data_IF_813307348003
#
_entry.id   IF_813307348003
#
_cell.length_a   1.000
_cell.length_b   1.000
_cell.length_c   1.000
_cell.angle_alpha   90.00
_cell.angle_beta   90.00
_cell.angle_gamma   90.00
#
_symmetry.space_group_name_H-M   'P 1'
#
loop_
_entity.id
_entity.type
_entity.pdbx_description
1 polymer ?
#
# COMPACT_ATOMS: atom_id res chain seq x y z
N UNK A 1 -51.05 4.81 22.89
CA UNK A 1 -49.86 4.89 23.57
C UNK A 1 -49.66 3.59 24.53
N UNK A 2 -48.57 3.00 23.87
CA UNK A 2 -47.93 1.76 24.73
C UNK A 2 -46.57 2.13 23.51
N UNK A 3 -46.13 3.16 23.47
CA UNK A 3 -44.92 3.37 22.45
C UNK A 3 -43.77 3.64 23.84
N UNK A 4 -42.47 3.16 23.90
CA UNK A 4 -41.51 3.16 24.62
C UNK A 4 -41.26 2.44 25.49
N UNK A 5 -41.56 1.00 25.32
CA UNK A 5 -41.37 0.03 26.58
C UNK A 5 -40.55 -1.38 25.72
N UNK A 6 -40.37 -1.73 24.09
CA UNK A 6 -39.29 -2.32 23.71
C UNK A 6 -38.01 -1.85 23.21
N UNK A 7 -37.76 -0.63 23.15
CA UNK A 7 -37.00 -0.06 22.76
C UNK A 7 -35.59 -0.08 24.02
N UNK A 8 -36.01 -1.15 24.90
CA UNK A 8 -35.21 -0.43 26.29
C UNK A 8 -34.58 -2.03 26.93
N UNK A 9 -34.68 -2.97 26.55
CA UNK A 9 -33.98 -4.29 27.13
C UNK A 9 -33.39 -5.11 26.06
N UNK A 10 -32.21 -4.36 25.29
CA UNK A 10 -30.54 -4.18 25.47
C UNK A 10 -30.51 -5.39 26.19
N UNK A 11 -29.44 -6.46 25.10
CA UNK A 11 -28.11 -6.56 25.38
C UNK A 11 -27.81 -7.40 24.51
N UNK A 12 -26.92 -6.78 23.61
CA UNK A 12 -25.45 -7.76 23.33
C UNK A 12 -25.52 -9.32 23.13
N UNK A 13 -25.58 -10.11 21.69
CA UNK A 13 -25.65 -11.25 21.33
C UNK A 13 -24.66 -10.70 20.21
N UNK A 14 -23.56 -9.54 20.42
CA UNK A 14 -22.45 -9.81 19.00
C UNK A 14 -21.30 -10.39 19.55
N UNK A 15 -20.82 -11.55 19.14
CA UNK A 15 -19.25 -12.09 19.02
C UNK A 15 -19.50 -13.78 19.25
N UNK A 16 -19.30 -14.15 18.10
CA UNK A 16 -18.15 -15.71 17.90
C UNK A 16 -17.92 -15.92 16.00
N UNK A 17 -17.04 -15.08 15.84
CA UNK A 17 -16.54 -15.61 14.21
C UNK A 17 -15.19 -16.18 14.64
N UNK A 18 -14.66 -17.24 15.22
CA UNK A 18 -13.70 -17.89 15.53
C UNK A 18 -12.46 -17.37 14.15
N UNK A 19 -11.96 -16.70 14.21
CA UNK A 19 -10.89 -16.93 13.02
C UNK A 19 -10.01 -18.12 13.16
N UNK A 20 -9.98 -18.95 12.37
CA UNK A 20 -8.85 -19.89 12.62
C UNK A 20 -7.58 -19.49 11.71
N UNK A 21 -6.61 -19.04 13.10
CA UNK A 21 -5.20 -18.52 12.32
C UNK A 21 -4.33 -19.94 12.03
N UNK A 22 -4.08 -19.77 10.89
CA UNK A 22 -3.08 -20.68 10.23
C UNK A 22 -1.34 -20.75 10.67
N UNK A 23 -1.28 -21.28 11.32
CA UNK A 23 0.29 -21.36 11.34
C UNK A 23 1.20 -21.38 10.27
N UNK A 24 1.77 -20.40 10.37
CA UNK A 24 2.59 -20.67 8.92
C UNK A 24 4.40 -20.95 9.68
N UNK A 25 5.26 -21.76 9.36
CA UNK A 25 6.50 -21.83 10.04
C UNK A 25 7.41 -20.35 9.77
N UNK A 26 8.22 -20.30 10.89
CA UNK A 26 8.66 -19.25 11.50
C UNK A 26 10.32 -20.27 11.05
N UNK A 27 10.76 -19.70 9.86
CA UNK A 27 12.13 -19.54 8.80
C UNK A 27 12.67 -18.29 9.64
N UNK A 28 13.55 -18.18 10.23
CA UNK A 28 14.03 -16.74 10.98
C UNK A 28 15.48 -16.45 9.90
N UNK A 29 14.84 -15.83 9.28
CA UNK A 29 16.25 -14.98 9.34
C UNK A 29 16.30 -13.85 9.59
N UNK A 30 17.71 -12.54 10.00
CA UNK A 30 17.50 -11.50 10.59
C UNK A 30 18.02 -10.89 9.68
N UNK A 31 17.48 -10.00 9.26
CA UNK A 31 17.79 -8.70 8.50
C UNK A 31 17.21 -7.96 8.98
N UNK A 32 18.31 -6.73 9.63
CA UNK A 32 18.53 -5.80 9.84
C UNK A 32 17.22 -4.40 10.27
N UNK A 33 17.70 -4.15 11.01
CA UNK A 33 16.64 -2.68 10.95
C UNK A 33 17.99 -1.66 9.80
N UNK A 34 17.54 -1.72 8.76
CA UNK A 34 18.48 -0.77 8.08
C UNK A 34 17.65 -0.17 7.25
N UNK A 35 18.03 1.29 7.23
CA UNK A 35 17.03 2.38 6.94
C UNK A 35 15.85 1.68 5.74
N UNK A 36 14.59 2.52 6.25
CA UNK A 36 13.42 1.63 5.09
C UNK A 36 13.46 2.51 3.62
N UNK A 37 14.49 2.66 3.23
CA UNK A 37 14.81 2.60 1.76
C UNK A 37 14.70 1.10 1.20
N UNK A 38 13.59 1.13 0.49
CA UNK A 38 13.83 -0.21 -0.50
C UNK A 38 14.54 1.01 -2.04
N UNK A 39 15.31 0.08 -2.92
CA UNK A 39 16.19 -0.17 -4.12
C UNK A 39 15.98 -1.09 -4.88
N UNK A 40 15.13 -1.55 -5.91
CA UNK A 40 15.23 -2.16 -6.27
C UNK A 40 15.11 -2.61 -7.95
N UNK A 41 16.33 -2.63 -8.55
CA UNK A 41 16.82 -2.31 -9.81
C UNK A 41 16.25 -3.84 -10.60
N UNK A 42 15.89 -4.25 -11.25
CA UNK A 42 15.78 -5.21 -12.53
C UNK A 42 16.95 -5.30 -13.22
N UNK A 43 17.51 -6.38 -12.83
CA UNK A 43 18.90 -7.13 -13.76
C UNK A 43 19.00 -6.63 -15.20
N UNK A 44 17.83 -6.36 -15.58
CA UNK A 44 17.83 -6.45 -17.35
C UNK A 44 17.13 -4.88 -17.64
N UNK A 45 16.55 -4.25 -16.88
CA UNK A 45 16.18 -2.76 -16.92
C UNK A 45 16.98 -1.57 -16.40
N UNK A 46 16.46 -0.55 -17.57
CA UNK A 46 17.53 0.94 -17.68
C UNK A 46 16.80 1.55 -15.94
N UNK A 47 15.78 0.99 -15.04
CA UNK A 47 15.15 1.81 -14.74
C UNK A 47 14.64 1.37 -13.09
N UNK A 48 14.63 2.28 -11.90
CA UNK A 48 15.05 1.77 -10.75
C UNK A 48 13.70 2.63 -10.03
N UNK A 49 12.82 1.90 -9.14
CA UNK A 49 12.20 2.60 -7.96
C UNK A 49 12.63 2.58 -6.71
N UNK A 50 13.43 3.99 -6.03
CA UNK A 50 13.56 3.93 -4.81
C UNK A 50 12.04 4.56 -3.97
N UNK A 51 11.88 3.97 -2.69
CA UNK A 51 11.00 4.39 -2.10
C UNK A 51 11.70 4.51 -0.86
N UNK A 52 11.68 5.75 -0.24
CA UNK A 52 12.01 6.13 0.99
C UNK A 52 11.05 6.51 1.81
N UNK A 53 10.16 5.41 2.69
CA UNK A 53 9.02 5.67 3.33
C UNK A 53 9.16 5.05 4.53
N UNK A 54 9.63 5.68 5.73
CA UNK A 54 9.20 4.97 7.35
C UNK A 54 8.07 4.12 7.36
N UNK A 55 8.28 2.76 7.93
CA UNK A 55 7.45 1.37 8.21
C UNK A 55 7.06 0.37 6.90
N UNK A 56 7.37 1.54 5.68
CA UNK A 56 6.43 0.72 4.47
C UNK A 56 7.26 -0.71 4.57
N UNK A 57 8.53 -1.02 4.69
CA UNK A 57 8.83 -2.25 4.55
C UNK A 57 8.11 -3.35 5.67
N UNK A 58 8.20 -2.89 7.00
CA UNK A 58 7.46 -3.54 7.79
C UNK A 58 6.00 -3.62 7.81
N UNK A 59 5.07 -3.05 7.15
CA UNK A 59 3.87 -3.04 6.68
C UNK A 59 3.64 -3.71 5.54
N UNK A 60 4.79 -3.74 4.63
CA UNK A 60 4.61 -4.60 3.25
C UNK A 60 4.90 -5.88 3.77
N UNK A 61 5.84 -6.59 4.87
CA UNK A 61 5.85 -8.07 5.05
C UNK A 61 4.14 -8.20 5.37
N UNK A 62 3.37 -7.50 6.09
CA UNK A 62 1.76 -7.94 6.28
C UNK A 62 0.97 -7.83 4.99
N UNK A 63 1.41 -7.44 3.91
CA UNK A 63 0.51 -7.31 2.92
C UNK A 63 0.34 -8.98 1.93
N UNK A 64 -0.23 -9.38 0.69
CA UNK A 64 -0.71 -10.51 -0.01
C UNK A 64 0.76 -10.28 -0.33
N UNK A 65 1.54 -11.76 -0.72
CA UNK A 65 2.58 -11.80 -1.72
C UNK A 65 2.54 -11.75 -2.70
N UNK A 66 3.52 -12.06 -3.28
CA UNK A 66 3.57 -11.27 -5.03
C UNK A 66 3.00 -12.78 -5.98
N UNK A 67 2.30 -12.39 -6.40
CA UNK A 67 1.67 -13.69 -7.57
C UNK A 67 -0.03 -13.63 -6.77
N UNK A 68 -0.13 -12.38 -5.63
CA UNK A 68 -1.69 -12.28 -5.50
C UNK A 68 -2.45 -11.60 -6.47
N UNK A 69 -1.91 -10.78 -6.28
CA UNK A 69 -2.63 -9.99 -7.84
C UNK A 69 -2.23 -10.20 -8.87
N UNK A 70 -2.76 -9.46 -10.13
CA UNK A 70 -2.15 -9.65 -11.40
C UNK A 70 -1.44 -9.12 -11.94
N UNK A 71 -0.67 -8.86 -12.80
CA UNK A 71 -0.01 -7.60 -13.16
C UNK A 71 -0.49 -6.64 -13.54
N UNK A 72 -2.12 -7.14 -14.78
CA UNK A 72 -2.53 -5.96 -14.98
C UNK A 72 -3.90 -5.34 -14.31
N UNK A 73 -3.62 -5.84 -13.27
CA UNK A 73 -4.98 -4.98 -11.78
C UNK A 73 -3.29 -4.07 -11.50
N UNK A 74 -2.38 -4.53 -10.72
CA UNK A 74 -1.18 -3.50 -10.12
C UNK A 74 -0.64 -2.30 -11.60
N UNK A 75 -0.63 -2.78 -12.62
CA UNK A 75 -0.46 -1.66 -13.56
C UNK A 75 -1.61 -0.62 -13.47
N UNK A 76 -2.85 -1.30 -14.02
CA UNK A 76 -3.87 -0.04 -13.88
C UNK A 76 -4.50 1.00 -12.67
N UNK A 77 -3.92 0.53 -11.82
CA UNK A 77 -4.07 1.24 -10.57
C UNK A 77 -2.48 1.90 -10.01
N UNK A 78 -1.03 1.06 -10.97
CA UNK A 78 -0.24 2.43 -10.84
C UNK A 78 -0.65 3.28 -11.77
N UNK A 79 -0.45 3.42 -12.93
CA UNK A 79 -1.34 4.30 -13.59
C UNK A 79 -2.18 5.31 -12.93
N UNK A 80 -3.31 5.34 -12.74
CA UNK A 80 -4.01 6.00 -12.21
C UNK A 80 -3.20 6.50 -11.16
N UNK A 81 -2.60 6.39 -10.52
CA UNK A 81 -2.16 6.61 -8.79
C UNK A 81 -0.98 7.24 -9.18
N UNK A 82 0.04 7.14 -10.04
CA UNK A 82 1.13 7.94 -10.70
C UNK A 82 0.73 9.14 -11.15
N UNK A 83 -0.64 9.16 -11.91
CA UNK A 83 -1.12 10.65 -12.42
C UNK A 83 -1.71 11.32 -11.43
N UNK A 84 -2.40 11.03 -10.52
CA UNK A 84 -2.89 11.84 -9.44
C UNK A 84 -1.72 12.35 -8.55
N UNK A 85 -0.89 11.93 -8.07
CA UNK A 85 0.59 12.02 -7.48
C UNK A 85 1.28 13.08 -7.73
N UNK A 86 1.42 12.78 -9.30
CA UNK A 86 2.36 13.78 -9.86
C UNK A 86 1.33 14.76 -10.10
N UNK A 87 0.32 14.73 -10.54
CA UNK A 87 -0.83 16.26 -10.33
C UNK A 87 -0.84 17.01 -8.89
N UNK A 88 -0.57 16.08 -7.95
CA UNK A 88 -0.69 16.93 -6.50
C UNK A 88 0.85 17.46 -6.35
N UNK A 89 1.69 16.99 -6.72
CA UNK A 89 3.74 17.32 -6.44
C UNK A 89 3.53 18.12 -7.14
N UNK A 90 2.70 18.87 -8.29
CA UNK A 90 2.82 19.82 -9.07
C UNK A 90 2.04 21.33 -8.26
N UNK A 91 1.03 20.81 -7.99
CA UNK A 91 0.22 21.75 -6.60
C UNK A 91 0.51 21.48 -5.23
N UNK A 92 1.56 22.48 -4.88
CA UNK A 92 1.72 22.64 -3.72
C UNK A 92 1.32 24.08 -2.86
N UNK A 93 0.45 24.37 -3.71
CA UNK A 93 -0.56 25.57 -2.70
C UNK A 93 -1.64 24.42 -2.68
N UNK A 94 -2.10 23.76 -2.39
CA UNK A 94 -3.01 22.75 -2.26
C UNK A 94 -2.91 21.36 -1.93
N UNK A 95 -1.44 20.77 -1.73
CA UNK A 95 -1.26 19.63 -1.12
C UNK A 95 -0.06 20.03 -0.49
N UNK A 96 0.20 19.35 0.76
CA UNK A 96 1.38 19.25 1.80
C UNK A 96 2.31 18.95 1.04
N UNK A 97 3.70 19.78 0.36
CA UNK A 97 4.69 19.23 -0.37
C UNK A 97 5.43 18.17 0.69
N UNK A 98 5.17 18.00 1.97
CA UNK A 98 6.02 16.83 2.53
C UNK A 98 6.07 15.60 1.96
N UNK A 99 4.16 15.40 2.08
CA UNK A 99 3.98 14.11 1.42
C UNK A 99 4.53 13.99 -0.20
N UNK A 100 4.31 15.11 -1.28
CA UNK A 100 4.16 14.92 -2.45
C UNK A 100 5.71 15.83 -2.72
N UNK A 101 6.69 14.45 -2.89
CA UNK A 101 8.09 15.30 -2.78
C UNK A 101 8.68 15.25 -3.80
N UNK A 102 8.51 14.05 -4.95
CA UNK A 102 9.54 13.95 -6.22
C UNK A 102 8.29 13.40 -6.82
N UNK A 103 7.92 13.72 -7.87
CA UNK A 103 7.64 13.32 -9.74
C UNK A 103 8.05 11.88 -9.65
N UNK A 104 6.96 10.92 -9.84
CA UNK A 104 7.57 9.67 -10.55
C UNK A 104 7.13 9.67 -11.76
N UNK A 105 8.60 9.17 -12.50
CA UNK A 105 8.85 9.53 -13.78
C UNK A 105 8.09 8.09 -14.26
N UNK A 106 7.11 7.50 -14.88
CA UNK A 106 6.53 6.46 -14.79
C UNK A 106 5.73 6.24 -16.46
N UNK A 107 5.60 5.30 -17.06
CA UNK A 107 5.34 5.17 -18.89
C UNK A 107 4.60 3.86 -18.48
N UNK A 108 3.50 3.64 -18.86
CA UNK A 108 2.84 2.75 -18.93
C UNK A 108 2.98 1.54 -19.70
N UNK A 109 3.22 2.15 -20.90
CA UNK A 109 4.05 1.56 -22.35
C UNK A 109 5.44 0.49 -22.02
N UNK A 110 6.04 0.95 -20.74
CA UNK A 110 7.16 0.02 -20.25
C UNK A 110 6.91 -0.68 -19.51
N UNK A 111 7.75 -2.06 -20.02
CA UNK A 111 7.72 -3.16 -18.56
C UNK A 111 8.42 -3.23 -17.61
N UNK A 112 8.54 -2.66 -16.62
CA UNK A 112 9.21 -2.47 -15.29
C UNK A 112 9.56 -3.55 -14.60
N UNK A 113 9.11 -4.68 -14.94
CA UNK A 113 8.84 -6.01 -14.35
C UNK A 113 8.24 -6.36 -12.72
N UNK A 114 7.28 -7.53 -12.57
CA UNK A 114 7.11 -7.76 -11.67
C UNK A 114 7.32 -7.45 -9.92
N UNK A 115 8.29 -7.03 -10.25
CA UNK A 115 8.64 -6.39 -8.15
C UNK A 115 8.33 -4.93 -8.30
N UNK A 116 8.90 -4.41 -9.31
CA UNK A 116 9.03 -2.96 -9.40
C UNK A 116 7.41 -2.72 -9.60
N UNK A 117 6.51 -3.12 -10.15
CA UNK A 117 5.39 -2.82 -10.81
C UNK A 117 4.40 -3.67 -8.95
N UNK A 118 5.28 -4.67 -8.70
CA UNK A 118 4.30 -4.79 -7.08
C UNK A 118 4.91 -3.97 -5.88
N UNK A 119 5.58 -3.29 -6.07
CA UNK A 119 6.39 -2.29 -4.79
C UNK A 119 5.83 -0.79 -5.24
N UNK A 120 5.76 -0.49 -6.52
CA UNK A 120 4.86 0.68 -6.66
C UNK A 120 2.99 0.93 -6.14
N UNK A 121 2.83 -0.34 -6.68
CA UNK A 121 1.03 -1.23 -6.25
C UNK A 121 0.98 -0.71 -4.23
N UNK A 122 2.00 -1.30 -4.20
CA UNK A 122 1.54 -1.35 -2.64
C UNK A 122 2.91 -0.40 -1.49
N UNK A 123 3.33 0.44 -2.06
CA UNK A 123 3.70 1.84 -1.93
C UNK A 123 2.10 3.00 -1.58
N UNK A 124 1.64 2.83 -3.22
CA UNK A 124 0.24 3.68 -2.84
C UNK A 124 -0.54 3.06 -2.01
N UNK A 125 -0.75 2.05 -1.80
CA UNK A 125 -1.75 1.58 -0.34
C UNK A 125 -1.33 1.66 0.66
N UNK A 126 -0.06 1.66 0.68
CA UNK A 126 0.75 2.44 2.10
C UNK A 126 0.33 3.69 2.71
N UNK A 127 0.83 4.52 1.41
CA UNK A 127 0.90 6.19 1.05
C UNK A 127 -0.82 6.50 1.37
N UNK A 128 -2.00 6.06 0.81
CA UNK A 128 -3.22 6.32 1.24
C UNK A 128 -3.59 6.06 2.35
N UNK A 129 -3.69 4.49 2.95
CA UNK A 129 -3.89 4.18 4.74
C UNK A 129 -2.80 5.17 5.47
N UNK A 130 -1.52 5.11 5.16
CA UNK A 130 -0.61 6.26 6.24
C UNK A 130 -0.74 7.64 6.03
N UNK A 131 -1.08 8.05 5.41
CA UNK A 131 -1.43 9.98 5.35
C UNK A 131 -3.00 9.61 5.24
N UNK A 132 -3.97 9.18 4.94
CA UNK A 132 -5.11 9.34 4.65
C UNK A 132 -5.60 9.97 3.42
N UNK A 133 -4.66 9.58 2.55
CA UNK A 133 -4.96 10.36 1.19
C UNK A 133 -5.60 8.84 0.35
N UNK A 134 -6.73 9.66 -0.70
CA UNK A 134 -7.29 9.00 -1.76
C UNK A 134 -6.60 9.72 -3.35
N UNK A 135 -5.42 8.47 -3.86
CA UNK A 135 -5.13 9.36 -4.84
C UNK A 135 -6.23 8.02 -6.35
#
# INVERSE_FOLDING_TARGET
>A
MLSYFVILVSIVILASCGSNQAKYPNDTEPTAVAGDTIRIANDSLEYEIIIIEPGFNAWLATQPPRGYFTPAIMDASNDRKVLEYNLRVNAPLNYDPSLYVFRIDYDRDVDYGDEVTFLLFNYFRFFEQRYNQRL
#
